data_IF_453407157658
#
_entry.id   IF_453407157658
#
_cell.length_a   1.000
_cell.length_b   1.000
_cell.length_c   1.000
_cell.angle_alpha   90.00
_cell.angle_beta   90.00
_cell.angle_gamma   90.00
#
_symmetry.space_group_name_H-M   'P 1'
#
loop_
_entity.id
_entity.type
_entity.pdbx_description
1 polymer ?
#
# COMPACT_ATOMS: atom_id res chain seq x y z
N UNK A 1 -7.98 6.38 -15.06
CA UNK A 1 -7.02 5.57 -15.71
C UNK A 1 -5.77 5.97 -14.56
N UNK A 2 -4.82 6.92 -14.69
CA UNK A 2 -3.74 7.22 -14.12
C UNK A 2 -4.14 6.86 -12.20
N UNK A 3 -4.83 7.40 -11.93
CA UNK A 3 -5.35 8.01 -10.25
C UNK A 3 -5.83 6.34 -9.97
N UNK A 4 -6.21 5.58 -11.10
CA UNK A 4 -6.58 4.18 -10.43
C UNK A 4 -5.53 3.07 -10.56
N UNK A 5 -4.66 3.47 -11.54
CA UNK A 5 -3.55 2.38 -11.67
C UNK A 5 -2.34 3.11 -10.11
N UNK A 6 -2.12 4.26 -10.05
CA UNK A 6 -1.84 4.75 -8.72
C UNK A 6 -2.37 4.44 -7.39
N UNK A 7 -3.62 4.31 -7.63
CA UNK A 7 -4.19 3.51 -6.32
C UNK A 7 -4.07 2.25 -6.35
N UNK A 8 -3.93 1.64 -7.27
CA UNK A 8 -3.61 0.02 -7.33
C UNK A 8 -2.32 -0.42 -6.98
N UNK A 9 -1.48 0.55 -7.41
CA UNK A 9 -0.07 0.39 -6.66
C UNK A 9 0.48 0.55 -5.40
N UNK A 10 -0.35 1.56 -4.78
CA UNK A 10 -0.55 2.04 -3.34
C UNK A 10 -0.94 0.64 -2.90
N UNK A 11 -1.94 0.25 -3.17
CA UNK A 11 -3.04 -0.51 -2.61
C UNK A 11 -2.01 -2.01 -2.26
N UNK A 12 -1.23 -2.18 -3.38
CA UNK A 12 -0.37 -3.31 -3.57
C UNK A 12 0.57 -3.30 -2.56
N UNK A 13 1.18 -2.33 -2.39
CA UNK A 13 2.38 -2.15 -1.27
C UNK A 13 1.90 -2.07 0.19
N UNK A 14 0.93 -1.67 0.26
CA UNK A 14 0.25 -2.22 1.64
C UNK A 14 0.21 -3.18 2.01
N UNK A 15 -0.06 -3.82 1.06
CA UNK A 15 -0.95 -5.39 1.22
C UNK A 15 0.78 -6.00 1.39
N UNK A 16 1.68 -5.87 0.65
CA UNK A 16 3.18 -6.36 1.10
C UNK A 16 3.23 -5.98 2.32
N UNK A 17 3.11 -4.88 2.49
CA UNK A 17 3.66 -4.11 3.92
C UNK A 17 3.02 -5.07 4.94
N UNK A 18 1.79 -5.55 5.13
CA UNK A 18 1.19 -6.26 6.17
C UNK A 18 1.58 -7.90 6.21
N UNK A 19 2.08 -8.23 5.05
CA UNK A 19 2.56 -9.69 4.56
C UNK A 19 3.93 -9.34 5.11
N UNK A 20 4.71 -8.68 5.08
CA UNK A 20 6.15 -8.59 5.66
C UNK A 20 5.63 -8.56 7.39
N UNK A 21 4.66 -7.79 7.58
CA UNK A 21 4.34 -7.42 9.05
C UNK A 21 3.99 -9.17 9.61
N UNK A 22 3.04 -9.11 9.07
CA UNK A 22 2.15 -10.62 9.91
C UNK A 22 3.23 -11.80 9.41
N UNK A 23 4.37 -12.01 8.73
CA UNK A 23 4.74 -13.10 7.58
C UNK A 23 3.85 -13.89 7.44
N UNK A 24 3.20 -13.98 6.65
CA UNK A 24 2.43 -14.86 5.99
C UNK A 24 1.73 -14.10 5.14
N UNK A 25 1.09 -14.87 4.06
CA UNK A 25 0.50 -14.15 2.75
C UNK A 25 -1.29 -14.17 3.32
N UNK A 26 -1.95 -13.40 2.59
CA UNK A 26 -3.74 -13.08 2.44
C UNK A 26 -3.62 -14.71 2.15
N UNK A 27 -4.64 -15.30 3.64
CA UNK A 27 -5.36 -16.37 3.39
C UNK A 27 -4.67 -18.15 3.81
N UNK A 28 -2.92 -17.28 3.49
CA UNK A 28 -2.42 -18.82 4.27
C UNK A 28 -1.99 -18.85 5.94
N UNK A 29 -3.68 -19.50 6.08
CA UNK A 29 -3.90 -19.66 7.97
C UNK A 29 -2.71 -20.75 8.10
N UNK A 30 -1.92 -21.91 7.58
CA UNK A 30 -0.76 -22.65 7.64
C UNK A 30 0.62 -22.27 7.84
N UNK A 31 0.78 -21.63 7.28
CA UNK A 31 1.81 -20.46 7.53
C UNK A 31 1.99 -19.99 8.70
N UNK A 32 0.75 -19.71 9.70
CA UNK A 32 0.53 -18.62 9.98
C UNK A 32 1.33 -18.93 11.73
N UNK A 33 2.53 -18.56 12.22
CA UNK A 33 2.84 -18.38 13.55
C UNK A 33 2.74 -17.44 14.63
N UNK A 34 2.12 -16.48 14.13
CA UNK A 34 1.55 -15.69 15.29
C UNK A 34 0.25 -15.47 15.74
N UNK A 35 -0.35 -14.88 16.76
CA UNK A 35 -1.52 -14.68 17.32
C UNK A 35 -2.05 -13.62 16.74
N UNK A 36 -1.76 -12.76 16.08
CA UNK A 36 -2.12 -11.66 14.95
C UNK A 36 -2.94 -11.89 14.08
N UNK A 37 -3.98 -11.42 13.92
CA UNK A 37 -4.72 -11.43 12.25
C UNK A 37 -5.00 -9.99 11.86
N UNK A 38 -5.36 -10.09 10.17
CA UNK A 38 -5.82 -9.11 9.57
C UNK A 38 -7.10 -8.95 9.80
N UNK A 39 -6.89 -7.59 9.85
CA UNK A 39 -8.70 -7.53 10.66
C UNK A 39 -9.60 -6.58 9.89
N UNK A 40 -9.67 -6.89 8.78
CA UNK A 40 -10.31 -6.28 7.27
C UNK A 40 -9.08 -5.16 6.70
N UNK A 41 -10.08 -4.44 6.36
CA UNK A 41 -9.63 -2.92 5.72
C UNK A 41 -10.42 -1.32 6.06
N UNK A 42 -9.69 -0.27 6.22
CA UNK A 42 -10.54 1.10 6.82
C UNK A 42 -10.26 1.40 5.23
N UNK A 43 -11.07 2.16 4.65
CA UNK A 43 -11.23 3.53 3.84
C UNK A 43 -10.80 4.95 4.26
N UNK A 44 -9.98 5.24 3.37
CA UNK A 44 -9.13 6.48 3.46
C UNK A 44 -9.44 7.10 2.14
N UNK A 45 -9.83 8.50 2.29
CA UNK A 45 -9.87 9.61 1.53
C UNK A 45 -8.70 10.23 1.32
N UNK A 46 -7.62 10.10 0.73
CA UNK A 46 -6.05 11.22 0.40
C UNK A 46 -5.76 11.78 -0.63
N UNK A 47 -5.66 13.44 -0.57
CA UNK A 47 -5.23 14.42 -1.72
C UNK A 47 -4.17 13.71 -2.28
N UNK A 48 -4.26 14.12 -3.12
CA UNK A 48 -3.36 13.84 -4.30
C UNK A 48 -3.14 14.80 -5.53
N UNK A 49 -2.33 14.72 -6.26
CA UNK A 49 -2.26 15.75 -7.39
C UNK A 49 -2.93 15.38 -8.62
N UNK A 50 -3.62 14.08 -8.83
CA UNK A 50 -4.67 13.93 -9.47
C UNK A 50 -6.34 14.12 -8.26
N UNK A 51 -6.27 14.65 -7.61
CA UNK A 51 -7.36 14.59 -6.84
C UNK A 51 -7.34 14.31 -5.78
N UNK A 52 -8.56 14.04 -5.28
CA UNK A 52 -9.30 12.82 -4.34
C UNK A 52 -9.15 11.31 -4.26
N UNK A 53 -8.26 10.73 -3.95
CA UNK A 53 -8.04 8.96 -4.10
C UNK A 53 -8.49 8.52 -3.06
N UNK A 54 -9.49 7.62 -3.31
CA UNK A 54 -9.83 6.79 -2.26
C UNK A 54 -9.00 5.44 -2.10
N UNK A 55 -8.34 4.78 -0.94
CA UNK A 55 -7.46 3.77 -0.57
C UNK A 55 -8.26 3.08 0.56
N UNK A 56 -7.88 1.94 0.08
CA UNK A 56 -8.54 0.63 1.06
C UNK A 56 -6.77 0.14 1.67
N UNK A 57 -7.24 0.57 2.77
CA UNK A 57 -6.16 0.64 4.39
C UNK A 57 -6.01 -0.95 4.97
N UNK A 58 -5.36 -2.10 4.69
CA UNK A 58 -5.10 -2.82 5.12
C UNK A 58 -5.25 -2.53 7.06
N UNK A 59 -5.63 -3.39 7.72
CA UNK A 59 -5.79 -3.02 9.25
C UNK A 59 -5.02 -4.54 10.11
N UNK A 60 -4.47 -3.68 11.34
CA UNK A 60 -4.00 -4.62 12.00
C UNK A 60 -3.20 -3.48 13.47
N UNK A 61 -2.44 -4.42 13.64
CA UNK A 61 -2.01 -3.74 15.50
C UNK A 61 -0.42 -2.77 14.93
N UNK A 62 -0.27 -2.88 13.75
CA UNK A 62 1.06 -2.64 12.58
C UNK A 62 0.57 -0.50 12.37
N UNK A 63 1.95 -0.22 11.83
CA UNK A 63 1.99 1.04 11.12
C UNK A 63 2.76 1.19 10.29
N UNK A 64 1.54 1.79 9.37
CA UNK A 64 1.98 1.36 7.75
C UNK A 64 2.92 2.58 7.38
N UNK A 65 3.81 2.03 6.41
CA UNK A 65 5.09 3.52 6.02
C UNK A 65 4.50 4.20 5.11
N UNK A 66 3.79 3.20 3.64
CA UNK A 66 3.94 3.94 3.09
C UNK A 66 2.34 4.86 2.81
N UNK A 67 1.73 4.64 3.68
CA UNK A 67 0.92 5.70 3.85
C UNK A 67 0.71 6.36 5.71
N UNK A 68 1.04 6.96 6.30
CA UNK A 68 1.28 6.98 8.01
C UNK A 68 0.05 7.26 8.55
N UNK A 69 -0.26 6.89 9.47
CA UNK A 69 -1.80 6.58 10.11
C UNK A 69 -1.21 8.81 10.15
N UNK A 70 -2.76 9.23 10.03
CA UNK A 70 -3.09 10.57 9.91
C UNK A 70 -3.01 11.54 8.82
N UNK A 71 -1.79 10.76 8.17
CA UNK A 71 -1.68 11.21 6.87
C UNK A 71 -2.26 11.59 5.77
N UNK A 72 -3.33 12.31 5.13
CA UNK A 72 -4.30 12.49 4.56
C UNK A 72 -3.82 13.55 2.99
N UNK A 73 -2.62 13.49 2.78
CA UNK A 73 -2.19 14.10 1.52
C UNK A 73 -0.49 13.29 1.16
N UNK A 74 -0.62 13.00 0.00
CA UNK A 74 0.51 12.13 -0.70
C UNK A 74 1.00 12.81 -2.07
N UNK A 75 0.79 13.79 -2.34
CA UNK A 75 1.38 14.67 -3.58
C UNK A 75 2.65 14.79 -3.73
N UNK A 76 3.05 14.71 -4.81
CA UNK A 76 4.69 14.24 -5.84
C UNK A 76 4.96 12.46 -5.07
N UNK A 77 4.47 11.99 -5.08
CA UNK A 77 4.61 10.45 -5.15
C UNK A 77 4.36 9.84 -6.31
N UNK A 78 3.23 10.62 -7.16
CA UNK A 78 2.54 9.78 -8.10
C UNK A 78 3.46 10.02 -9.25
N UNK A 79 4.36 11.02 -9.59
CA UNK A 79 5.05 11.30 -10.42
C UNK A 79 6.36 10.18 -10.47
N UNK A 80 6.65 9.87 -9.26
CA UNK A 80 7.74 9.18 -9.15
C UNK A 80 7.44 7.77 -9.72
N UNK A 81 6.43 7.08 -9.09
CA UNK A 81 5.67 6.22 -9.23
C UNK A 81 5.70 5.19 -10.39
N UNK A 82 5.04 7.10 -11.63
CA UNK A 82 4.38 6.65 -12.75
C UNK A 82 6.06 6.47 -13.53
N UNK A 83 6.55 7.33 -13.54
CA UNK A 83 8.33 7.69 -13.59
C UNK A 83 8.74 6.37 -13.52
N UNK A 84 8.49 5.33 -12.32
CA UNK A 84 9.57 4.08 -12.42
C UNK A 84 8.33 2.77 -13.16
N UNK A 85 7.40 3.03 -13.85
CA UNK A 85 6.72 2.00 -13.99
C UNK A 85 7.05 2.35 -15.98
N UNK A 86 7.03 3.85 -16.21
CA UNK A 86 7.80 4.11 -17.52
C UNK A 86 9.49 3.21 -18.23
N UNK A 87 10.03 3.27 -16.48
CA UNK A 87 10.99 2.56 -16.76
C UNK A 87 10.80 0.98 -17.00
N UNK A 88 10.32 0.57 -16.55
CA UNK A 88 9.35 -1.22 -16.69
C UNK A 88 10.33 -1.56 -15.46
N UNK A 89 9.99 -1.11 -14.02
CA UNK A 89 10.30 -1.49 -12.89
C UNK A 89 8.77 -2.51 -12.23
N UNK A 90 8.87 -2.92 -11.85
CA UNK A 90 7.74 -3.94 -11.06
C UNK A 90 6.94 -3.17 -10.07
N UNK A 91 5.99 -3.79 -9.42
CA UNK A 91 5.13 -2.79 -8.55
C UNK A 91 5.86 -3.22 -6.77
N UNK A 92 6.66 -4.72 -7.04
CA UNK A 92 7.60 -4.90 -6.17
C UNK A 92 8.68 -4.68 -5.85
N UNK A 93 9.87 -3.89 -6.59
CA UNK A 93 10.76 -2.96 -6.50
C UNK A 93 10.20 -1.41 -6.92
N UNK A 94 8.93 -1.36 -6.86
CA UNK A 94 8.24 0.13 -6.57
C UNK A 94 8.48 0.01 -5.49
N UNK A 95 8.14 -0.83 -4.57
CA UNK A 95 7.88 -0.82 -3.40
C UNK A 95 8.83 -1.11 -2.23
N UNK A 96 10.14 -1.62 -3.08
CA UNK A 96 11.21 -1.71 -2.43
C UNK A 96 12.03 -0.47 -2.27
N UNK A 97 11.62 0.43 -3.27
CA UNK A 97 12.06 2.13 -3.06
C UNK A 97 11.76 3.02 -2.30
N UNK A 98 10.79 2.67 -2.27
CA UNK A 98 9.80 3.43 -0.74
C UNK A 98 9.58 2.72 0.61
N UNK A 99 10.40 1.33 0.74
CA UNK A 99 10.43 0.98 2.31
C UNK A 99 11.93 1.34 2.82
#
# INVERSE_FOLDING_TARGET
>A
MLKDLFASTIHKMLESEIEDHLMYERYDNQSKATSNSRNGYRAKNVKSDFGEVKLNIPRDDFQPRVIQNYENEISGIENQVIGMYSKGMSTRDIYHTFK
#
